data_IF_623049403512
#
_entry.id   IF_623049403512
#
_cell.length_a   1.000
_cell.length_b   1.000
_cell.length_c   1.000
_cell.angle_alpha   90.00
_cell.angle_beta   90.00
_cell.angle_gamma   90.00
#
_symmetry.space_group_name_H-M   'P 1'
#
loop_
_entity.id
_entity.type
_entity.pdbx_description
1 polymer ?
#
# COMPACT_ATOMS: atom_id res chain seq x y z
N UNK A 1 6.96 -14.12 31.50
CA UNK A 1 6.12 -14.58 31.18
C UNK A 1 5.77 -13.80 29.17
N UNK A 2 5.61 -14.71 28.37
CA UNK A 2 5.79 -14.55 27.27
C UNK A 2 4.01 -13.55 27.08
N UNK A 3 3.81 -12.69 26.23
CA UNK A 3 2.62 -11.93 26.35
C UNK A 3 1.55 -12.69 25.44
N UNK A 4 0.66 -13.07 25.97
CA UNK A 4 -0.09 -13.59 24.74
C UNK A 4 -0.32 -12.96 23.53
N UNK A 5 -0.11 -13.64 22.44
CA UNK A 5 -0.03 -13.22 20.72
C UNK A 5 -1.42 -12.99 20.77
N UNK A 6 -1.63 -11.58 20.29
CA UNK A 6 -2.87 -11.13 20.18
C UNK A 6 -3.19 -11.45 18.67
N UNK A 7 -3.64 -12.93 18.27
CA UNK A 7 -4.24 -13.09 16.73
C UNK A 7 -4.81 -12.09 16.40
N UNK A 8 -4.76 -10.91 15.40
CA UNK A 8 -5.92 -10.24 14.81
C UNK A 8 -7.08 -10.91 14.75
N UNK A 9 -8.23 -10.74 15.68
CA UNK A 9 -9.42 -11.23 15.73
C UNK A 9 -9.97 -10.79 14.17
N UNK A 10 -10.06 -11.71 13.59
CA UNK A 10 -11.01 -11.47 12.23
C UNK A 10 -12.47 -10.85 12.70
N UNK A 11 -12.41 -9.58 11.91
CA UNK A 11 -14.08 -8.59 12.36
C UNK A 11 -15.22 -9.55 12.27
N UNK A 12 -16.14 -9.08 12.49
CA UNK A 12 -17.92 -10.22 12.34
C UNK A 12 -18.17 -10.03 10.97
N UNK A 13 -18.71 -11.09 9.97
CA UNK A 13 -18.92 -10.37 9.03
C UNK A 13 -20.03 -9.53 8.50
N UNK A 14 -19.83 -8.36 7.74
CA UNK A 14 -20.85 -7.67 7.40
C UNK A 14 -20.08 -6.16 8.04
N UNK A 15 -18.83 -6.42 8.78
CA UNK A 15 -18.66 -5.46 9.66
C UNK A 15 -18.33 -3.85 8.39
N UNK A 16 -18.47 -2.77 8.71
CA UNK A 16 -18.16 -1.69 7.83
C UNK A 16 -16.72 -1.54 8.07
N UNK A 17 -15.85 -1.66 7.22
CA UNK A 17 -15.02 -1.27 6.58
C UNK A 17 -14.38 -0.42 4.91
N UNK A 18 -13.28 0.70 5.90
CA UNK A 18 -12.72 1.15 4.24
C UNK A 18 -10.78 0.32 3.94
N UNK A 19 -10.85 0.51 2.35
CA UNK A 19 -9.86 -0.06 2.41
C UNK A 19 -9.16 0.74 1.38
N UNK A 20 -7.68 0.49 1.05
CA UNK A 20 -6.79 1.00 -0.14
C UNK A 20 -5.57 0.31 0.00
N UNK A 21 -5.33 0.30 -1.27
CA UNK A 21 -3.57 -0.47 -1.32
C UNK A 21 -2.44 0.34 -2.00
N UNK A 22 -1.39 0.58 -1.54
CA UNK A 22 -0.24 1.29 -1.60
C UNK A 22 0.71 0.18 -2.20
N UNK A 23 1.01 0.52 -3.65
CA UNK A 23 2.16 -0.25 -4.50
C UNK A 23 3.73 0.55 -4.72
N UNK A 24 4.60 -0.34 -4.92
CA UNK A 24 5.58 0.54 -5.29
C UNK A 24 5.88 -0.16 -6.13
N UNK A 25 7.46 -0.01 -6.89
CA UNK A 25 8.31 -0.19 -7.42
C UNK A 25 9.50 0.70 -7.35
N UNK A 26 10.84 0.15 -8.28
CA UNK A 26 11.75 1.26 -8.24
C UNK A 26 11.80 2.53 -9.18
N UNK A 27 10.77 2.91 -9.30
CA UNK A 27 10.25 4.07 -10.56
C UNK A 27 9.15 5.16 -9.63
N UNK A 28 8.16 4.13 -9.29
CA UNK A 28 7.06 4.75 -8.34
C UNK A 28 6.54 4.22 -6.99
N UNK A 29 5.61 5.23 -6.58
CA UNK A 29 4.60 4.77 -5.24
C UNK A 29 3.01 5.17 -6.27
N UNK A 30 1.95 4.34 -5.40
CA UNK A 30 0.35 4.45 -6.15
C UNK A 30 0.08 4.21 -4.81
N UNK A 31 -0.84 5.15 -4.16
CA UNK A 31 -2.27 5.21 -3.14
C UNK A 31 -3.36 4.79 -3.76
N UNK A 32 -4.27 4.28 -3.82
CA UNK A 32 -5.69 3.72 -4.61
C UNK A 32 -6.41 3.14 -3.56
N UNK A 33 -7.93 4.35 -3.50
CA UNK A 33 -8.98 3.84 -2.95
C UNK A 33 -9.42 2.67 -3.48
N UNK A 34 -10.19 1.81 -2.65
CA UNK A 34 -10.79 0.85 -2.95
C UNK A 34 -12.38 0.36 -2.58
N UNK A 35 -13.46 0.19 -3.35
CA UNK A 35 -14.57 -0.09 -2.72
C UNK A 35 -15.07 -1.69 -2.33
N UNK A 36 -15.87 -1.74 -1.15
CA UNK A 36 -16.26 -2.71 -0.41
C UNK A 36 -17.38 -3.79 -1.14
N UNK A 37 -17.62 -4.43 -2.25
CA UNK A 37 -19.18 -4.94 -2.60
C UNK A 37 -18.87 -6.69 -2.49
N UNK A 38 -18.45 -7.12 -1.29
CA UNK A 38 -18.17 -8.51 -1.21
C UNK A 38 -17.11 -9.22 -1.46
N UNK A 39 -16.56 -8.44 -2.76
CA UNK A 39 -14.96 -8.07 -3.02
C UNK A 39 -14.69 -6.85 -2.42
N UNK A 40 -13.05 -6.91 -2.65
CA UNK A 40 -12.56 -5.37 -2.86
C UNK A 40 -12.32 -4.89 -4.59
N UNK A 41 -13.00 -3.97 -4.66
CA UNK A 41 -12.85 -3.32 -6.27
C UNK A 41 -11.95 -2.03 -6.21
N UNK A 42 -11.53 -1.40 -7.06
CA UNK A 42 -10.87 -0.24 -7.68
C UNK A 42 -11.88 0.81 -7.57
N UNK A 43 -11.87 1.36 -6.73
CA UNK A 43 -12.77 3.14 -6.37
C UNK A 43 -13.42 3.34 -7.50
N UNK A 44 -14.60 3.75 -7.88
CA UNK A 44 -15.18 4.51 -8.91
C UNK A 44 -14.80 5.81 -8.80
N UNK A 45 -14.93 6.70 -7.64
CA UNK A 45 -14.90 7.96 -7.19
C UNK A 45 -14.07 8.16 -6.36
N UNK A 46 -12.84 7.21 -5.49
CA UNK A 46 -12.05 7.80 -4.03
C UNK A 46 -10.55 8.14 -5.16
N UNK A 47 -9.41 8.05 -4.03
CA UNK A 47 -8.54 8.94 -4.66
C UNK A 47 -7.65 7.57 -5.24
N UNK A 48 -6.86 7.66 -6.45
CA UNK A 48 -6.40 7.26 -6.99
C UNK A 48 -5.01 8.01 -7.25
N UNK A 49 -4.18 8.09 -6.57
CA UNK A 49 -3.00 8.70 -7.33
C UNK A 49 -1.74 8.26 -7.62
N UNK A 50 -0.52 8.85 -8.03
CA UNK A 50 0.88 8.31 -8.20
C UNK A 50 1.65 8.97 -7.88
N UNK A 51 3.09 8.85 -7.83
CA UNK A 51 4.23 9.79 -7.60
C UNK A 51 5.20 9.17 -7.97
N UNK A 52 6.18 9.72 -8.18
CA UNK A 52 7.90 9.44 -8.16
C UNK A 52 8.19 8.74 -7.20
N UNK A 53 9.53 7.74 -6.62
CA UNK A 53 9.72 7.12 -5.97
C UNK A 53 9.72 8.10 -4.58
N UNK A 54 10.71 8.94 -5.08
CA UNK A 54 11.01 10.03 -3.44
C UNK A 54 9.65 11.28 -2.97
N UNK A 55 8.86 10.29 -2.17
CA UNK A 55 7.83 10.69 -1.56
C UNK A 55 8.05 10.46 -0.07
N UNK A 56 7.51 11.50 0.45
CA UNK A 56 7.97 11.83 1.94
C UNK A 56 7.17 10.50 2.93
N UNK A 57 7.58 10.48 4.00
CA UNK A 57 6.17 9.92 5.11
C UNK A 57 4.83 11.03 5.04
N UNK A 58 5.08 11.66 4.92
CA UNK A 58 3.64 12.76 5.23
C UNK A 58 2.91 12.64 3.90
N UNK A 59 3.98 12.65 3.21
CA UNK A 59 2.89 12.13 1.98
C UNK A 59 2.10 10.92 1.42
N UNK A 60 3.02 9.94 2.57
CA UNK A 60 2.33 8.74 1.95
C UNK A 60 1.40 8.34 3.22
N UNK A 61 1.26 9.06 4.40
CA UNK A 61 0.24 9.13 5.21
C UNK A 61 -1.34 9.89 4.68
N UNK A 62 -0.66 11.23 3.98
CA UNK A 62 -1.91 12.44 3.89
C UNK A 62 -2.95 11.95 2.77
N UNK A 63 -2.10 10.64 1.93
CA UNK A 63 -2.69 9.92 0.81
C UNK A 63 -3.47 9.29 0.81
N UNK A 64 -2.85 8.05 2.20
CA UNK A 64 -3.36 6.83 2.72
C UNK A 64 -4.71 7.48 3.47
N UNK A 65 -4.40 8.09 4.15
CA UNK A 65 -5.83 9.19 5.07
C UNK A 65 -6.95 9.33 3.95
N UNK A 66 -6.75 10.16 2.23
CA UNK A 66 -7.73 10.59 1.82
C UNK A 66 -8.01 9.56 0.75
N UNK A 67 -7.28 8.78 1.19
CA UNK A 67 -7.96 7.30 0.51
C UNK A 67 -9.02 5.96 1.11
N UNK A 68 -8.74 6.44 2.53
CA UNK A 68 -9.57 5.44 3.02
C UNK A 68 -10.73 6.61 3.54
N UNK A 69 -10.52 8.06 3.27
CA UNK A 69 -11.90 8.50 3.74
C UNK A 69 -12.83 8.29 2.85
N UNK A 70 -12.17 8.26 1.20
CA UNK A 70 -12.73 8.03 -0.18
C UNK A 70 -13.11 7.15 -0.62
N UNK A 71 -12.87 6.20 0.62
CA UNK A 71 -13.27 4.41 0.22
C UNK A 71 -14.65 4.48 0.79
N UNK A 72 -15.60 3.53 -0.16
CA UNK A 72 -16.67 3.19 0.28
C UNK A 72 -16.73 1.89 0.39
N UNK A 73 -18.17 1.36 1.87
CA UNK A 73 -18.29 0.38 1.81
C UNK A 73 -20.15 0.13 1.17
N UNK A 74 -19.77 -0.62 0.51
CA UNK A 74 -21.58 -1.22 -0.23
C UNK A 74 -21.66 -1.57 -0.45
N UNK A 75 -21.41 -3.10 0.41
CA UNK A 75 -21.93 -4.20 0.87
C UNK A 75 -23.46 -3.96 1.49
N UNK A 76 -24.15 -4.55 0.85
CA UNK A 76 -25.88 -4.51 2.08
C UNK A 76 -25.51 -5.22 3.07
N UNK A 77 -26.45 -5.21 3.81
CA UNK A 77 -27.18 -5.78 5.28
C UNK A 77 -26.78 -7.26 5.42
N UNK A 78 -26.09 -8.15 6.18
CA UNK A 78 -25.87 -9.57 6.45
C UNK A 78 -27.49 -10.42 5.72
N UNK A 79 -27.79 -11.07 4.76
CA UNK A 79 -28.39 -11.52 4.43
C UNK A 79 -29.27 -11.10 3.64
N UNK A 80 -29.46 -9.95 2.81
CA UNK A 80 -29.42 -9.28 1.88
C UNK A 80 -28.34 -9.46 1.00
N UNK A 81 -28.92 -10.06 -0.70
CA UNK A 81 -27.97 -10.58 -1.83
C UNK A 81 -27.93 -8.99 -2.35
N UNK A 82 -26.16 -9.20 -2.81
CA UNK A 82 -26.58 -7.77 -3.60
C UNK A 82 -26.78 -7.64 -4.87
N UNK A 83 -27.54 -6.67 -5.49
CA UNK A 83 -27.84 -6.72 -6.57
C UNK A 83 -26.85 -7.11 -7.49
N UNK A 84 -27.25 -8.24 -9.04
CA UNK A 84 -26.64 -8.31 -9.93
C UNK A 84 -26.24 -7.80 -10.55
N UNK A 85 -27.38 -6.66 -10.97
CA UNK A 85 -27.22 -5.77 -12.41
C UNK A 85 -26.35 -4.47 -11.90
N UNK A 86 -26.56 -4.14 -10.31
CA UNK A 86 -25.46 -3.16 -9.85
C UNK A 86 -23.99 -3.37 -9.85
N UNK A 87 -24.17 -4.78 -9.64
CA UNK A 87 -22.65 -5.43 -9.76
C UNK A 87 -21.73 -5.33 -10.82
N UNK A 88 -22.25 -5.63 -11.85
CA UNK A 88 -22.06 -5.92 -13.29
C UNK A 88 -21.56 -4.47 -13.47
N UNK A 89 -22.78 -3.19 -13.15
CA UNK A 89 -22.47 -1.98 -13.65
C UNK A 89 -20.80 -1.62 -13.18
N UNK A 90 -21.23 -1.65 -11.42
CA UNK A 90 -19.90 -1.57 -10.61
C UNK A 90 -18.65 -1.98 -11.10
N UNK A 91 -18.94 -3.19 -11.33
CA UNK A 91 -17.33 -4.13 -12.27
C UNK A 91 -16.83 -3.76 -13.19
N UNK A 92 -17.75 -3.01 -14.14
CA UNK A 92 -17.26 -2.06 -15.39
C UNK A 92 -16.68 -1.39 -15.33
N UNK A 93 -17.43 -0.42 -14.25
CA UNK A 93 -17.10 1.39 -14.25
C UNK A 93 -15.42 0.99 -13.65
N UNK A 94 -15.36 0.16 -12.58
CA UNK A 94 -14.60 0.01 -11.48
C UNK A 94 -13.22 -0.57 -12.62
N UNK A 95 -13.15 -1.70 -13.30
CA UNK A 95 -12.01 -2.15 -14.56
C UNK A 95 -12.10 -1.01 -15.50
N UNK A 96 -13.06 -0.37 -15.70
CA UNK A 96 -12.51 1.06 -16.95
C UNK A 96 -11.76 1.96 -15.87
N UNK A 97 -11.62 2.86 -14.89
CA UNK A 97 -10.88 3.73 -14.32
C UNK A 97 -9.73 3.22 -14.11
N UNK A 98 -9.49 1.78 -13.90
CA UNK A 98 -8.33 1.12 -13.26
C UNK A 98 -7.64 1.00 -14.55
N UNK A 99 -8.34 0.57 -15.70
CA UNK A 99 -7.35 0.58 -16.73
C UNK A 99 -6.55 1.83 -16.82
N UNK A 100 -7.39 3.08 -16.91
CA UNK A 100 -7.56 4.35 -17.58
C UNK A 100 -6.06 4.96 -16.29
N UNK A 101 -6.20 4.49 -15.20
CA UNK A 101 -5.45 4.93 -13.95
C UNK A 101 -3.82 3.99 -14.40
N UNK A 102 -3.56 2.83 -14.81
CA UNK A 102 -2.62 1.85 -15.50
C UNK A 102 -2.03 2.59 -16.58
N UNK A 103 -2.92 3.09 -17.09
CA UNK A 103 -2.02 3.50 -18.52
C UNK A 103 -1.52 4.63 -18.30
N UNK A 104 -1.83 5.79 -17.09
CA UNK A 104 -0.97 6.46 -17.59
C UNK A 104 0.03 6.74 -16.47
N UNK A 105 -0.09 5.10 -15.53
CA UNK A 105 1.00 4.80 -14.72
C UNK A 105 2.25 4.83 -15.98
N UNK A 106 1.36 3.91 -16.88
CA UNK A 106 2.79 3.41 -17.71
C UNK A 106 2.91 4.22 -18.55
N UNK A 107 2.75 5.10 -19.27
CA UNK A 107 2.99 6.08 -19.82
C UNK A 107 4.02 6.80 -19.20
N UNK A 108 3.72 7.65 -17.93
CA UNK A 108 4.50 8.47 -17.39
C UNK A 108 6.05 7.77 -16.86
N UNK A 109 5.74 6.41 -16.72
CA UNK A 109 7.02 5.60 -16.16
C UNK A 109 7.80 5.02 -16.88
N UNK A 110 7.71 4.71 -18.30
CA UNK A 110 7.82 4.68 -19.20
C UNK A 110 8.21 3.02 -19.24
N UNK A 111 6.78 2.38 -18.89
CA UNK A 111 6.62 1.02 -19.07
C UNK A 111 6.12 0.64 -20.28
N UNK A 112 6.23 -0.67 -21.21
CA UNK A 112 5.82 -0.52 -22.38
C UNK A 112 4.11 -1.26 -22.33
N UNK A 113 4.12 -1.41 -21.38
CA UNK A 113 2.67 -1.79 -21.55
C UNK A 113 2.04 -1.60 -20.01
N UNK A 114 0.62 -1.78 -19.92
CA UNK A 114 0.10 -1.24 -18.49
C UNK A 114 0.29 -2.71 -17.64
N UNK A 115 0.20 -3.44 -17.93
CA UNK A 115 0.31 -4.68 -17.40
C UNK A 115 1.72 -4.91 -16.66
N UNK A 116 2.76 -4.80 -17.31
CA UNK A 116 3.92 -4.64 -16.51
C UNK A 116 4.00 -3.24 -15.48
N UNK A 117 3.66 -1.88 -15.26
CA UNK A 117 3.27 -1.29 -14.51
C UNK A 117 2.68 -2.11 -12.91
N UNK A 118 1.10 -2.23 -13.54
CA UNK A 118 0.72 -3.59 -11.75
C UNK A 118 1.31 -4.31 -11.85
N UNK A 119 1.85 -5.61 -12.25
CA UNK A 119 2.38 -6.65 -12.20
C UNK A 119 3.43 -6.57 -11.79
N UNK A 120 4.18 -7.72 -10.20
CA UNK A 120 5.49 -7.27 -9.54
C UNK A 120 5.39 -6.16 -8.81
N UNK A 121 4.90 -5.79 -8.30
CA UNK A 121 5.11 -4.38 -7.16
C UNK A 121 4.96 -5.27 -5.75
N UNK A 122 5.75 -4.44 -5.14
CA UNK A 122 5.88 -4.37 -3.66
C UNK A 122 4.28 -3.99 -3.64
N UNK A 123 3.23 -4.56 -2.55
CA UNK A 123 1.91 -4.31 -2.38
C UNK A 123 1.58 -4.46 -0.50
N UNK A 124 1.05 -3.02 -0.19
CA UNK A 124 0.59 -3.18 1.24
C UNK A 124 -0.99 -2.92 0.62
N UNK A 125 -1.55 -3.56 1.51
CA UNK A 125 -3.09 -3.71 1.98
C UNK A 125 -3.08 -2.81 3.67
N UNK A 126 -4.28 -1.89 3.00
CA UNK A 126 -4.61 -1.22 4.51
C UNK A 126 -6.06 -1.18 5.02
N UNK A 127 -6.46 -1.60 5.64
CA UNK A 127 -7.97 -1.46 6.00
C UNK A 127 -8.42 -1.26 7.09
N UNK A 128 -9.79 -0.52 7.38
CA UNK A 128 -9.98 0.09 8.51
C UNK A 128 -11.38 -0.10 8.66
N UNK A 129 -11.56 -1.01 10.25
CA UNK A 129 -12.89 -1.46 10.72
C UNK A 129 -13.23 -0.17 11.53
N UNK A 130 -13.83 1.22 11.11
CA UNK A 130 -13.93 2.44 11.21
C UNK A 130 -14.85 2.62 12.60
N UNK A 131 -15.53 1.78 12.89
CA UNK A 131 -17.23 1.84 13.77
C UNK A 131 -16.22 0.89 14.60
N UNK A 132 -15.17 0.52 15.02
CA UNK A 132 -14.96 -1.06 15.79
C UNK A 132 -13.22 -0.26 16.62
N UNK A 133 -12.47 -0.29 15.03
CA UNK A 133 -11.00 0.37 15.91
C UNK A 133 -10.65 1.24 15.88
N UNK A 134 -10.66 2.32 16.70
CA UNK A 134 -9.62 3.24 16.19
C UNK A 134 -8.37 3.04 15.15
N UNK A 135 -7.50 1.87 15.26
CA UNK A 135 -6.42 1.47 14.31
C UNK A 135 -7.06 0.97 13.00
N UNK A 136 -6.00 1.54 11.87
CA UNK A 136 -6.14 0.97 10.44
C UNK A 136 -4.95 -0.24 10.95
N UNK A 137 -5.05 -1.44 9.88
CA UNK A 137 -4.59 -2.19 9.85
C UNK A 137 -3.75 -2.24 8.51
N UNK A 138 -2.14 -2.67 8.64
CA UNK A 138 -1.26 -2.78 7.41
C UNK A 138 -0.51 -3.98 7.61
N UNK A 139 -1.05 -3.86 6.28
CA UNK A 139 -0.99 -5.62 5.86
C UNK A 139 0.37 -5.66 4.56
N UNK A 140 1.73 -6.36 4.57
CA UNK A 140 2.59 -6.37 3.91
C UNK A 140 2.07 -7.69 2.97
N UNK A 141 2.50 -7.98 1.69
CA UNK A 141 1.61 -8.59 0.76
C UNK A 141 3.38 -10.00 0.08
N UNK A 142 2.86 -10.96 -0.09
CA UNK A 142 2.99 -11.75 -1.03
C UNK A 142 2.45 -11.60 -3.10
N UNK A 143 3.78 -11.66 -3.58
CA UNK A 143 3.16 -11.38 -4.80
C UNK A 143 3.80 -13.09 -5.46
N UNK A 144 2.97 -13.40 -6.71
CA UNK A 144 3.30 -14.53 -7.09
C UNK A 144 4.07 -14.33 -8.35
N UNK A 145 4.77 -15.43 -8.94
CA UNK A 145 5.55 -14.96 -10.06
C UNK A 145 4.24 -14.82 -11.38
N UNK A 146 2.90 -15.03 -11.07
CA UNK A 146 1.93 -14.87 -12.05
C UNK A 146 1.47 -13.05 -12.12
N UNK A 147 1.96 -12.42 -10.76
CA UNK A 147 1.45 -11.44 -10.17
C UNK A 147 0.66 -11.07 -9.41
N UNK A 148 -0.16 -12.09 -8.65
CA UNK A 148 -1.23 -12.33 -8.25
C UNK A 148 -0.32 -11.76 -6.84
N UNK A 149 -1.22 -11.11 -5.85
CA UNK A 149 -1.07 -10.82 -4.54
C UNK A 149 -1.89 -11.27 -3.06
N UNK A 150 -1.47 -11.85 -2.70
CA UNK A 150 -1.54 -12.33 -1.65
C UNK A 150 -1.08 -11.88 -0.05
N UNK A 151 -2.27 -11.79 0.77
CA UNK A 151 -2.03 -11.38 2.49
C UNK A 151 -1.60 -12.57 3.13
N UNK A 152 -0.64 -12.90 3.69
CA UNK A 152 0.14 -13.66 5.03
C UNK A 152 -1.13 -14.88 5.65
N UNK A 153 -1.16 -15.78 5.49
CA UNK A 153 -2.04 -17.01 6.61
C UNK A 153 -1.89 -16.39 8.04
N UNK A 154 -2.68 -16.09 9.05
CA UNK A 154 -2.54 -16.06 10.01
C UNK A 154 -1.23 -16.33 10.98
N UNK A 155 -1.04 -18.11 10.64
CA UNK A 155 -0.26 -18.44 10.99
C UNK A 155 1.46 -18.16 10.51
N UNK A 156 1.51 -17.36 9.90
CA UNK A 156 2.77 -16.70 9.35
C UNK A 156 2.95 -15.66 9.03
N UNK A 157 1.91 -14.58 9.72
CA UNK A 157 1.47 -12.98 9.77
C UNK A 157 2.57 -12.32 10.78
N UNK A 158 3.23 -13.04 11.66
CA UNK A 158 4.27 -12.31 12.56
C UNK A 158 5.22 -11.79 12.08
N UNK A 159 5.00 -10.19 12.63
CA UNK A 159 6.34 -8.91 12.23
C UNK A 159 5.58 -8.47 10.38
N UNK A 160 4.64 -8.84 9.86
CA UNK A 160 4.15 -8.86 8.76
C UNK A 160 2.53 -8.00 8.77
N UNK A 161 2.32 -7.84 9.70
CA UNK A 161 0.69 -6.72 9.94
C UNK A 161 1.18 -5.87 11.20
N UNK A 162 0.94 -4.69 10.98
CA UNK A 162 1.25 -3.31 11.57
C UNK A 162 -0.28 -2.91 11.77
N UNK A 163 -0.75 -1.87 13.09
CA UNK A 163 -1.21 -1.15 13.45
C UNK A 163 -1.29 0.33 13.93
N UNK A 164 -1.92 1.28 13.20
CA UNK A 164 -1.49 2.54 13.67
C UNK A 164 -2.81 2.85 13.87
N UNK A 165 -3.18 3.85 15.06
CA UNK A 165 -4.15 4.51 15.04
C UNK A 165 -4.35 5.53 13.48
N UNK A 166 -5.29 5.53 13.16
CA UNK A 166 -5.87 6.54 12.47
C UNK A 166 -5.95 7.92 12.55
N UNK A 167 -6.17 8.43 13.79
CA UNK A 167 -5.74 9.79 14.01
C UNK A 167 -3.78 9.63 14.38
N UNK A 168 -2.91 9.26 14.23
CA UNK A 168 -1.78 9.39 14.38
C UNK A 168 -1.25 10.53 13.78
N UNK A 169 -0.12 10.90 14.31
CA UNK A 169 0.47 11.69 13.58
C UNK A 169 1.02 11.57 12.49
N UNK A 170 1.46 12.78 11.64
CA UNK A 170 1.77 13.40 9.96
C UNK A 170 2.02 11.81 9.25
N UNK A 171 3.10 11.52 9.97
CA UNK A 171 4.18 10.81 9.42
C UNK A 171 3.93 9.52 9.80
N UNK A 172 2.95 9.53 10.85
CA UNK A 172 3.10 7.35 11.46
C UNK A 172 2.60 6.60 10.59
N UNK A 173 1.66 6.83 9.78
CA UNK A 173 0.99 5.89 8.84
C UNK A 173 2.26 5.40 7.61
N UNK A 174 2.67 6.65 7.33
CA UNK A 174 3.34 6.52 6.09
C UNK A 174 4.54 5.59 6.64
N UNK A 175 5.30 6.07 7.80
CA UNK A 175 6.60 5.18 8.54
C UNK A 175 5.95 3.49 8.61
N UNK A 176 4.38 3.54 8.90
CA UNK A 176 4.26 2.07 9.14
C UNK A 176 3.70 1.21 7.65
N UNK A 177 3.53 2.24 6.90
CA UNK A 177 3.68 1.53 4.94
C UNK A 177 4.74 1.23 4.63
N UNK A 178 5.92 2.04 5.31
CA UNK A 178 7.50 1.45 4.94
C UNK A 178 7.72 0.68 5.63
N UNK A 179 7.13 0.17 6.39
CA UNK A 179 7.83 -0.63 7.41
C UNK A 179 7.38 -1.92 7.14
N UNK A 180 6.29 -1.92 6.66
CA UNK A 180 5.22 -3.05 6.05
C UNK A 180 5.57 -3.14 4.71
N UNK A 181 6.00 -2.76 3.72
CA UNK A 181 6.80 -2.32 2.54
C UNK A 181 8.38 -3.43 2.59
N UNK A 182 8.83 -3.41 3.49
CA UNK A 182 10.07 -3.99 3.87
C UNK A 182 10.39 -5.35 4.08
N UNK A 183 8.89 -5.83 4.31
CA UNK A 183 8.25 -7.14 4.80
C UNK A 183 7.38 -8.07 3.64
N UNK A 184 7.33 -6.98 2.44
CA UNK A 184 6.64 -7.77 1.33
C UNK A 184 7.54 -8.65 0.44
N UNK A 185 7.19 -9.49 -0.25
CA UNK A 185 8.01 -10.89 -0.96
C UNK A 185 7.34 -10.92 -2.30
N UNK A 186 7.73 -11.21 -3.21
CA UNK A 186 8.13 -11.92 -4.64
C UNK A 186 9.08 -11.36 -5.70
N UNK A 187 8.66 -11.80 -7.29
CA UNK A 187 9.77 -11.53 -8.14
C UNK A 187 9.56 -9.92 -8.36
N UNK A 188 8.84 -8.91 -7.76
CA UNK A 188 8.72 -8.04 -7.98
C UNK A 188 9.21 -7.01 -7.12
N UNK A 189 9.42 -7.43 -5.64
CA UNK A 189 10.30 -6.84 -4.65
C UNK A 189 11.28 -5.54 -5.01
N UNK A 190 10.73 -4.26 -5.11
CA UNK A 190 11.69 -3.22 -5.09
C UNK A 190 13.08 -3.57 -4.16
N UNK A 191 14.28 -3.48 -5.22
CA UNK A 191 15.17 -3.57 -4.60
C UNK A 191 16.02 -2.58 -4.24
N UNK A 192 15.19 -0.87 -3.83
CA UNK A 192 15.90 0.60 -3.54
C UNK A 192 15.20 0.96 -2.36
N UNK A 193 15.90 1.50 -1.93
CA UNK A 193 14.58 2.77 -0.53
C UNK A 193 14.75 3.27 -0.94
N UNK A 194 13.03 3.62 -0.29
CA UNK A 194 12.12 4.53 -0.96
C UNK A 194 12.55 5.87 -0.67
N UNK A 195 13.65 6.22 0.19
CA UNK A 195 14.34 7.57 0.46
C UNK A 195 15.81 7.59 -0.16
N UNK A 196 16.46 8.41 -0.57
CA UNK A 196 17.66 9.02 -1.38
C UNK A 196 18.10 8.69 0.89
N UNK A 197 19.30 7.91 0.49
CA UNK A 197 19.85 7.70 1.87
C UNK A 197 20.32 8.87 2.02
N UNK A 198 20.14 9.73 2.70
CA UNK A 198 20.98 10.93 3.36
C UNK A 198 21.84 10.68 3.73
N UNK A 199 23.28 11.01 3.13
CA UNK A 199 24.79 10.41 2.99
C UNK A 199 24.85 10.81 4.64
N UNK A 200 24.51 9.97 5.63
CA UNK A 200 24.95 10.70 7.42
C UNK A 200 26.20 11.19 7.13
N UNK A 201 26.49 12.26 8.19
CA UNK A 201 27.56 13.40 8.04
C UNK A 201 29.05 12.80 8.01
N UNK A 202 28.79 10.97 8.79
CA UNK A 202 30.00 10.32 8.83
C UNK A 202 30.61 10.21 7.48
N UNK A 203 29.87 9.99 6.58
CA UNK A 203 30.63 9.22 5.32
C UNK A 203 31.22 10.82 4.08
N UNK A 204 30.89 11.93 4.77
CA UNK A 204 31.44 12.93 3.69
C UNK A 204 32.96 13.39 4.51
N UNK A 205 33.06 12.96 5.50
CA UNK A 205 34.53 13.29 6.48
C UNK A 205 35.54 12.43 5.87
N UNK A 206 35.25 10.89 5.49
CA UNK A 206 36.16 10.22 5.54
C UNK A 206 36.77 10.13 3.62
N UNK A 207 35.50 10.83 2.66
CA UNK A 207 36.06 11.16 1.22
C UNK A 207 37.00 12.28 1.39
N UNK A 208 36.72 13.37 1.81
CA UNK A 208 37.82 14.41 2.19
C UNK A 208 39.25 14.29 2.64
N UNK A 209 39.11 13.51 3.83
CA UNK A 209 40.64 13.05 4.17
C UNK A 209 41.43 12.18 3.28
N UNK A 210 40.89 11.14 2.31
CA UNK A 210 41.38 10.38 1.04
C UNK A 210 41.91 11.39 0.40
N UNK A 211 41.19 12.32 0.07
CA UNK A 211 41.82 13.76 -1.45
C UNK A 211 42.94 14.15 -0.90
N UNK A 212 42.79 14.78 0.52
CA UNK A 212 44.32 15.55 0.98
C UNK A 212 45.72 15.05 1.27
N UNK A 213 45.65 12.98 1.62
CA UNK A 213 46.58 12.65 1.43
C UNK A 213 47.17 12.20 0.01
N UNK A 214 46.67 12.51 -1.33
CA UNK A 214 47.08 12.54 -2.29
C UNK A 214 47.86 13.64 -3.32
N UNK A 215 47.60 14.69 -2.49
CA UNK A 215 47.90 15.93 -2.83
C UNK A 215 49.35 16.36 -2.18
N UNK A 216 49.66 15.59 -1.28
CA UNK A 216 51.45 16.44 -0.33
C UNK A 216 52.19 14.90 -0.34
N UNK A 217 52.09 14.14 -1.88
CA UNK A 217 53.15 13.60 -2.17
C UNK A 217 54.07 13.98 -3.10
#
# INVERSE_FOLDING_TARGET
MKKPKQFAKVPPPGTKRKSCSVNRTDRYITIISEEIWGGMYFSRRGLAIHAARDVTPEWISANVRQALDTSEYCRPPIHIPIDGEQLIAMKAASTERRLAFWDEVASTYGYKLREMAWKKTDRVFISWCYELEPDIVVKASKCSISGNYSTWRLDKNEGRVFRVPFAAYDEEIGNTVLKAFAKCQGPGKSTEPLFPVIPTAKNTVANDQSKRQQLSG
#
